data_IF_260271680915
#
_entry.id   IF_260271680915
#
_cell.length_a   1.000
_cell.length_b   1.000
_cell.length_c   1.000
_cell.angle_alpha   90.00
_cell.angle_beta   90.00
_cell.angle_gamma   90.00
#
_symmetry.space_group_name_H-M   'P 1'
#
loop_
_entity.id
_entity.type
_entity.pdbx_description
1 polymer ?
#
# COMPACT_ATOMS: atom_id res chain seq x y z
N UNK A 1 -10.51 -8.34 -14.43
CA UNK A 1 -9.59 -7.09 -14.38
C UNK A 1 -7.94 -7.54 -13.74
N UNK A 2 -7.35 -7.00 -14.60
CA UNK A 2 -5.95 -7.12 -14.64
C UNK A 2 -5.24 -6.93 -12.98
N UNK A 3 -4.75 -7.63 -12.09
CA UNK A 3 -4.32 -7.35 -11.31
C UNK A 3 -3.65 -5.97 -10.62
N UNK A 4 -3.34 -5.39 -12.06
CA UNK A 4 -2.40 -4.35 -12.06
C UNK A 4 -3.72 -2.56 -11.47
N UNK A 5 -5.18 -3.22 -12.22
CA UNK A 5 -5.93 -2.00 -11.86
C UNK A 5 -6.47 -2.37 -10.60
N UNK A 6 -6.35 -2.97 -9.66
CA UNK A 6 -7.19 -3.24 -8.46
C UNK A 6 -5.99 -2.12 -7.96
N UNK A 7 -4.42 -2.68 -8.03
CA UNK A 7 -3.51 -2.10 -7.09
C UNK A 7 -3.90 -0.32 -7.29
N UNK A 8 -4.01 0.03 -8.62
CA UNK A 8 -4.23 1.74 -9.01
C UNK A 8 -5.36 2.20 -8.05
N UNK A 9 -6.70 1.26 -7.75
CA UNK A 9 -7.77 1.48 -7.47
C UNK A 9 -7.41 1.74 -6.09
N UNK A 10 -6.37 0.80 -5.24
CA UNK A 10 -6.68 0.46 -3.80
C UNK A 10 -5.67 1.81 -3.25
N UNK A 11 -4.49 2.39 -3.85
CA UNK A 11 -3.68 3.28 -4.13
C UNK A 11 -4.62 4.75 -3.88
N UNK A 12 -5.45 5.19 -5.02
CA UNK A 12 -6.86 6.31 -4.94
C UNK A 12 -7.51 6.43 -3.86
N UNK A 13 -7.86 4.57 -3.48
CA UNK A 13 -8.64 4.76 -1.75
C UNK A 13 -7.48 5.11 -0.72
N UNK A 14 -6.42 5.26 -0.79
CA UNK A 14 -5.69 5.49 0.28
C UNK A 14 -5.39 7.18 -0.07
N UNK A 15 -5.02 7.07 -0.72
CA UNK A 15 -4.61 8.54 -1.34
C UNK A 15 -6.25 9.68 -0.84
N UNK A 16 -7.18 9.59 -0.78
CA UNK A 16 -8.39 9.65 -0.46
C UNK A 16 -8.27 9.63 1.04
N UNK A 17 -8.11 8.46 1.56
CA UNK A 17 -7.55 8.63 3.06
C UNK A 17 -6.46 9.42 3.60
N UNK A 18 -5.71 9.41 3.23
CA UNK A 18 -4.42 10.49 3.59
C UNK A 18 -4.99 11.81 3.54
N UNK A 19 -5.75 12.01 2.92
CA UNK A 19 -6.59 13.41 3.62
C UNK A 19 -7.19 13.80 4.43
N UNK A 20 -7.29 12.97 5.46
CA UNK A 20 -7.65 13.23 6.72
C UNK A 20 -8.96 12.77 6.73
N UNK A 21 -9.85 13.40 7.69
CA UNK A 21 -10.93 13.69 7.99
C UNK A 21 -11.14 15.03 7.36
N UNK A 22 -12.19 14.87 6.35
CA UNK A 22 -12.85 16.29 5.84
C UNK A 22 -14.08 16.70 7.24
N UNK A 23 -13.16 17.81 7.68
CA UNK A 23 -14.48 18.07 8.57
C UNK A 23 -15.55 18.30 8.75
N UNK A 24 -16.81 17.87 8.30
CA UNK A 24 -18.15 18.45 8.25
C UNK A 24 -18.18 18.11 9.81
N UNK A 25 -18.92 19.63 10.08
CA UNK A 25 -19.36 19.94 11.31
C UNK A 25 -20.11 18.73 12.17
N UNK A 26 -19.68 18.98 13.50
CA UNK A 26 -20.61 18.13 14.13
C UNK A 26 -21.44 17.07 14.78
N UNK A 27 -21.28 16.10 13.74
CA UNK A 27 -22.65 15.24 13.35
C UNK A 27 -22.37 14.64 14.48
N UNK A 28 -23.37 14.89 15.54
CA UNK A 28 -23.43 13.94 16.79
C UNK A 28 -23.82 11.95 15.69
N UNK A 29 -22.88 11.47 16.99
CA UNK A 29 -23.25 10.06 16.02
C UNK A 29 -24.69 9.18 16.45
N UNK A 30 -24.86 9.47 15.21
CA UNK A 30 -26.67 9.27 15.40
C UNK A 30 -27.12 7.30 15.88
N UNK A 31 -25.80 6.83 16.15
CA UNK A 31 -26.14 5.13 16.88
C UNK A 31 -24.78 5.17 17.87
N UNK A 32 -25.47 5.46 19.30
CA UNK A 32 -24.63 5.33 20.75
C UNK A 32 -24.55 4.38 21.24
N UNK A 33 -24.82 2.71 20.36
CA UNK A 33 -24.39 1.59 20.80
C UNK A 33 -23.10 0.97 20.25
N UNK A 34 -23.13 1.54 18.57
CA UNK A 34 -22.29 1.27 17.82
C UNK A 34 -20.65 1.42 18.24
N UNK A 35 -20.16 0.84 18.70
CA UNK A 35 -18.18 0.94 18.54
C UNK A 35 -17.60 0.42 17.72
N UNK A 36 -17.00 1.01 17.14
CA UNK A 36 -16.11 0.51 16.09
C UNK A 36 -14.67 0.77 16.42
N UNK A 37 -13.49 -0.13 16.45
CA UNK A 37 -12.25 0.22 16.66
C UNK A 37 -11.81 0.97 15.43
N UNK A 38 -11.01 2.34 15.86
CA UNK A 38 -10.46 3.06 14.69
C UNK A 38 -8.93 2.23 13.64
N UNK A 39 -9.38 2.04 12.49
CA UNK A 39 -8.44 1.61 11.58
C UNK A 39 -7.30 2.47 11.80
N UNK A 40 -5.82 2.27 11.64
CA UNK A 40 -4.84 2.10 11.15
C UNK A 40 -4.33 2.64 9.90
N UNK A 41 -3.61 3.36 9.62
CA UNK A 41 -2.75 3.39 8.53
C UNK A 41 -2.02 1.96 8.16
N UNK A 42 -1.71 1.13 8.99
CA UNK A 42 -0.84 -0.16 8.87
C UNK A 42 -2.47 -1.39 8.77
N UNK A 43 -3.51 -1.20 9.39
CA UNK A 43 -4.65 -1.81 9.19
C UNK A 43 -4.71 -1.67 7.60
N UNK A 44 -5.34 -0.61 7.12
CA UNK A 44 -5.67 -0.33 5.64
C UNK A 44 -4.19 -0.56 4.72
N UNK A 45 -3.33 -0.29 4.57
CA UNK A 45 -1.96 -0.76 3.88
C UNK A 45 -2.13 -2.41 4.06
N UNK A 46 -1.73 -3.01 4.82
CA UNK A 46 -2.38 -4.71 5.14
C UNK A 46 -3.42 -5.14 4.20
N UNK A 47 -4.39 -4.62 4.34
CA UNK A 47 -5.73 -5.25 4.14
C UNK A 47 -5.39 -4.70 2.48
N UNK A 48 -5.65 -3.58 2.05
CA UNK A 48 -4.71 -3.45 0.46
C UNK A 48 -3.92 -3.73 -0.19
N UNK A 49 -3.01 -4.49 0.14
CA UNK A 49 -1.69 -4.82 -0.76
C UNK A 49 -1.38 -6.28 -0.11
N UNK A 50 -1.05 -6.77 1.20
CA UNK A 50 -0.61 -7.92 1.27
C UNK A 50 -0.96 -9.32 0.38
N UNK A 51 -2.40 -9.28 0.12
CA UNK A 51 -2.91 -10.68 -0.76
C UNK A 51 -1.83 -10.25 -1.93
N UNK A 52 -1.99 -9.65 -3.13
CA UNK A 52 -1.68 -9.24 -3.95
C UNK A 52 -0.01 -9.08 -4.38
N UNK A 53 0.64 -8.30 -3.46
CA UNK A 53 1.79 -8.89 -2.54
C UNK A 53 2.54 -9.94 -2.75
N UNK A 54 1.66 -10.72 -1.76
CA UNK A 54 1.82 -12.61 -1.94
C UNK A 54 2.09 -12.95 -2.85
N UNK A 55 0.62 -13.16 -3.41
CA UNK A 55 0.50 -13.96 -4.94
C UNK A 55 1.05 -13.72 -5.88
N UNK A 56 1.27 -12.02 -5.93
CA UNK A 56 1.71 -11.35 -7.09
C UNK A 56 3.71 -11.30 -6.68
N UNK A 57 4.13 -12.18 -5.95
CA UNK A 57 5.65 -12.31 -5.33
C UNK A 57 6.64 -12.46 -6.63
N UNK A 58 6.36 -13.67 -7.08
CA UNK A 58 7.44 -13.92 -8.61
C UNK A 58 6.39 -13.02 -9.80
N UNK A 59 5.72 -12.53 -9.49
CA UNK A 59 5.35 -11.50 -11.04
C UNK A 59 5.77 -10.52 -11.17
N UNK A 60 6.71 -9.81 -11.83
CA UNK A 60 7.46 -9.08 -12.31
C UNK A 60 6.70 -7.66 -12.03
N UNK A 61 6.17 -7.88 -13.36
CA UNK A 61 5.03 -6.67 -13.36
C UNK A 61 3.91 -6.41 -12.50
N UNK A 62 3.65 -7.06 -11.37
CA UNK A 62 3.32 -6.73 -9.94
C UNK A 62 3.87 -5.95 -9.32
N UNK A 63 5.28 -6.99 -9.13
CA UNK A 63 6.11 -6.08 -8.12
C UNK A 63 6.77 -4.67 -8.40
N UNK A 64 7.03 -4.79 -10.00
CA UNK A 64 6.99 -3.06 -10.25
C UNK A 64 5.85 -1.85 -10.07
N UNK A 65 4.92 -2.62 -10.72
CA UNK A 65 3.93 -1.40 -9.74
C UNK A 65 3.64 -1.13 -8.66
N UNK A 66 3.74 -2.61 -7.65
CA UNK A 66 3.41 -2.22 -6.14
C UNK A 66 4.90 -1.22 -5.46
N UNK A 67 5.78 -1.59 -6.10
CA UNK A 67 6.95 -0.44 -5.83
C UNK A 67 6.75 0.81 -5.76
N UNK A 68 6.41 1.29 -7.56
CA UNK A 68 5.86 2.35 -7.49
C UNK A 68 4.97 3.18 -7.07
N UNK A 69 4.32 2.00 -6.46
CA UNK A 69 2.63 2.66 -5.81
C UNK A 69 3.16 3.66 -4.38
N UNK A 70 3.95 2.10 -3.45
CA UNK A 70 4.56 2.82 -2.78
C UNK A 70 5.03 3.99 -2.38
N UNK A 71 6.21 3.97 -3.38
CA UNK A 71 6.83 5.41 -3.52
C UNK A 71 6.19 6.47 -3.40
N UNK A 72 4.97 6.48 -4.34
CA UNK A 72 4.06 7.74 -4.51
C UNK A 72 3.23 8.20 -3.59
N UNK A 73 2.66 7.58 -2.72
CA UNK A 73 1.63 7.38 -1.34
C UNK A 73 2.30 8.16 -0.76
N UNK A 74 3.61 7.87 -0.05
CA UNK A 74 4.22 8.72 1.58
C UNK A 74 3.81 10.33 1.48
N UNK A 75 3.68 10.90 0.03
CA UNK A 75 4.30 12.08 -0.13
C UNK A 75 2.39 12.44 -0.10
N UNK A 76 1.14 11.95 0.66
CA UNK A 76 -0.02 11.94 0.79
C UNK A 76 -0.32 12.56 1.86
N UNK A 77 0.02 11.62 2.97
CA UNK A 77 -0.44 11.70 4.68
C UNK A 77 0.95 11.89 5.70
N UNK A 78 0.29 11.88 6.59
CA UNK A 78 0.95 11.80 8.14
C UNK A 78 2.06 11.07 8.23
N UNK A 79 3.25 10.93 9.24
CA UNK A 79 3.84 10.41 9.71
C UNK A 79 3.98 8.58 9.50
N UNK A 80 2.87 8.12 10.15
CA UNK A 80 1.67 7.02 10.58
C UNK A 80 1.67 6.31 9.18
N UNK A 81 1.15 7.49 7.99
CA UNK A 81 0.59 6.59 6.70
C UNK A 81 2.15 5.95 6.00
N UNK A 82 2.99 7.59 6.21
CA UNK A 82 4.55 6.94 5.25
C UNK A 82 5.00 5.88 6.06
N UNK A 83 5.29 5.77 7.57
CA UNK A 83 5.29 4.36 7.77
C UNK A 83 4.57 3.35 7.74
N UNK A 84 3.91 3.48 7.37
CA UNK A 84 2.79 2.02 6.76
C UNK A 84 3.22 1.53 5.72
N UNK A 85 3.22 2.54 4.48
CA UNK A 85 3.24 2.64 2.90
C UNK A 85 4.97 1.99 2.87
N UNK A 86 6.08 2.45 3.94
CA UNK A 86 7.45 1.96 3.87
C UNK A 86 7.54 0.52 4.28
N UNK A 87 7.00 0.04 4.99
CA UNK A 87 6.73 -1.23 5.85
C UNK A 87 6.42 -2.17 4.54
N UNK A 88 4.94 -1.67 4.02
CA UNK A 88 4.15 -3.02 2.95
C UNK A 88 5.49 -3.08 1.56
N UNK A 89 6.14 -2.01 1.60
CA UNK A 89 7.60 -1.91 0.13
C UNK A 89 8.45 -2.43 0.53
N UNK A 90 8.92 -2.87 1.79
CA UNK A 90 9.90 -3.49 2.27
C UNK A 90 9.71 -4.67 2.51
N UNK A 91 8.49 -5.34 2.89
CA UNK A 91 8.13 -7.04 2.85
C UNK A 91 7.52 -7.62 1.39
N UNK A 92 6.53 -6.49 0.60
CA UNK A 92 6.82 -6.74 -0.61
C UNK A 92 8.22 -6.83 -1.46
N UNK A 93 9.35 -6.31 -0.71
CA UNK A 93 10.65 -6.19 -1.86
C UNK A 93 10.99 -8.00 -1.39
N UNK A 94 10.84 -7.87 -0.17
CA UNK A 94 11.43 -9.25 0.60
C UNK A 94 10.70 -10.49 -0.17
N UNK A 95 9.72 -10.63 -0.46
CA UNK A 95 8.37 -11.37 -1.07
C UNK A 95 9.06 -11.73 -2.33
N UNK A 96 9.18 -10.79 -2.74
CA UNK A 96 9.87 -10.70 -4.46
C UNK A 96 11.15 -11.42 -4.64
N UNK A 97 11.97 -11.18 -3.53
CA UNK A 97 13.40 -11.61 -3.85
C UNK A 97 13.20 -12.94 -3.49
N UNK A 98 12.42 -13.20 -2.38
CA UNK A 98 12.19 -15.27 -2.35
C UNK A 98 12.34 -15.45 -3.59
N UNK A 99 10.87 -15.25 -4.33
CA UNK A 99 9.88 -15.96 -5.16
C UNK A 99 10.08 -15.98 -6.65
N UNK A 100 10.95 -14.89 -6.80
CA UNK A 100 11.56 -14.74 -8.20
C UNK A 100 12.94 -15.72 -8.52
N UNK A 101 12.94 -16.16 -9.70
CA UNK A 101 14.43 -17.30 -9.79
C UNK A 101 15.18 -16.09 -10.69
N UNK A 102 14.53 -15.46 -11.81
CA UNK A 102 15.62 -14.51 -12.49
C UNK A 102 16.34 -13.53 -11.71
N UNK A 103 17.41 -13.29 -11.52
CA UNK A 103 18.28 -12.21 -10.78
C UNK A 103 17.77 -11.14 -11.71
N UNK A 104 17.90 -10.76 -12.97
CA UNK A 104 17.58 -9.26 -13.52
C UNK A 104 16.58 -9.25 -13.56
N UNK A 105 15.69 -9.60 -12.81
CA UNK A 105 13.78 -9.12 -12.65
C UNK A 105 13.95 -8.72 -11.58
N UNK A 106 14.56 -9.56 -10.28
CA UNK A 106 14.92 -8.54 -9.09
C UNK A 106 15.82 -6.97 -9.19
N UNK A 107 16.44 -7.36 -9.85
CA UNK A 107 17.25 -6.08 -9.90
C UNK A 107 16.29 -5.02 -10.57
N UNK A 108 15.62 -5.41 -11.56
CA UNK A 108 14.66 -4.32 -11.96
C UNK A 108 13.81 -4.15 -10.83
N UNK A 109 13.14 -5.02 -10.00
CA UNK A 109 12.47 -4.67 -8.61
C UNK A 109 13.37 -3.71 -7.88
N UNK A 110 14.57 -4.05 -7.25
CA UNK A 110 15.48 -3.56 -6.81
C UNK A 110 15.47 -2.08 -7.11
N UNK A 111 16.02 -1.89 -8.57
CA UNK A 111 15.76 -0.79 -8.89
C UNK A 111 15.00 0.27 -8.66
N UNK A 112 13.88 0.07 -9.07
CA UNK A 112 12.66 0.84 -8.49
C UNK A 112 12.55 1.23 -7.32
N UNK A 113 12.36 0.16 -6.19
CA UNK A 113 12.67 0.22 -4.84
C UNK A 113 13.88 1.36 -4.33
N UNK A 114 14.79 1.21 -4.69
CA UNK A 114 16.06 1.97 -4.02
C UNK A 114 15.90 3.10 -4.55
N UNK A 115 15.00 3.77 -5.64
CA UNK A 115 14.96 5.37 -5.94
C UNK A 115 13.26 5.32 -5.44
N UNK A 116 12.94 4.65 -4.61
CA UNK A 116 11.86 4.98 -3.19
C UNK A 116 11.92 5.25 -1.79
N UNK A 117 12.87 5.25 -1.51
CA UNK A 117 13.78 5.50 -0.13
C UNK A 117 14.36 6.86 0.04
#
# INVERSE_FOLDING_TARGET
>A
MPAIDVIGRQARLLSIWAEGPRLKEDTQARFGHVHVVALTSHDLFDGAFRVIARDGAALIQIQLRLQKTFRALPGMGDSVFQEAARHQAQLAMTQAEDAMVLEDDKERVRAVARHSL
#
